data_IF_734794718389
#
_entry.id   IF_734794718389
#
_cell.length_a   1.000
_cell.length_b   1.000
_cell.length_c   1.000
_cell.angle_alpha   90.00
_cell.angle_beta   90.00
_cell.angle_gamma   90.00
#
_symmetry.space_group_name_H-M   'P 1'
#
loop_
_entity.id
_entity.type
_entity.pdbx_description
1 polymer ?
#
# COMPACT_ATOMS: atom_id res chain seq x y z
N UNK A 1 58.25 -46.77 46.70
CA UNK A 1 57.89 -46.22 44.85
C UNK A 1 57.61 -44.84 45.70
N UNK A 2 58.26 -43.60 45.47
CA UNK A 2 58.07 -42.85 44.18
C UNK A 2 57.40 -41.83 44.80
N UNK A 3 57.89 -40.72 45.15
CA UNK A 3 58.33 -39.22 44.16
C UNK A 3 57.39 -38.29 44.71
N UNK A 4 57.49 -37.29 45.33
CA UNK A 4 57.97 -35.66 45.51
C UNK A 4 57.34 -35.02 44.18
N UNK A 5 56.66 -33.77 44.59
CA UNK A 5 56.83 -32.63 43.86
C UNK A 5 55.78 -31.88 43.76
N UNK A 6 55.72 -30.68 44.27
CA UNK A 6 56.12 -29.36 43.17
C UNK A 6 54.56 -28.22 42.71
N UNK A 7 54.54 -27.76 43.58
CA UNK A 7 54.17 -26.30 43.03
C UNK A 7 53.99 -25.95 41.46
N UNK A 8 53.12 -25.15 40.88
CA UNK A 8 53.24 -23.84 40.40
C UNK A 8 52.25 -23.54 39.34
N UNK A 9 51.68 -22.21 39.44
CA UNK A 9 50.58 -21.67 38.55
C UNK A 9 51.22 -21.57 37.53
N UNK A 10 50.28 -21.27 36.77
CA UNK A 10 49.83 -20.96 35.11
C UNK A 10 48.57 -20.42 34.63
N UNK A 11 48.88 -19.02 34.89
CA UNK A 11 48.04 -18.10 33.05
C UNK A 11 46.78 -18.41 32.86
N UNK A 12 45.96 -17.40 33.12
CA UNK A 12 44.54 -17.30 32.24
C UNK A 12 44.87 -16.15 31.04
N UNK A 13 45.15 -17.29 29.73
CA UNK A 13 44.82 -16.80 28.63
C UNK A 13 44.41 -17.39 28.03
N UNK A 14 43.82 -18.09 27.88
CA UNK A 14 42.60 -18.73 26.53
C UNK A 14 41.35 -19.25 26.90
N UNK A 15 40.53 -17.86 27.01
CA UNK A 15 39.17 -18.22 27.00
C UNK A 15 39.14 -17.09 26.41
N UNK A 16 39.13 -16.53 24.96
CA UNK A 16 38.89 -15.35 24.26
C UNK A 16 37.92 -15.60 22.33
N UNK A 17 38.18 -17.59 22.63
CA UNK A 17 37.71 -17.64 20.96
C UNK A 17 36.23 -18.78 20.87
N UNK A 18 36.12 -19.12 21.65
CA UNK A 18 34.48 -19.85 21.35
C UNK A 18 33.27 -19.03 21.88
N UNK A 19 33.27 -17.73 22.43
CA UNK A 19 31.94 -16.98 22.38
C UNK A 19 31.77 -16.58 21.56
N UNK A 20 32.77 -15.68 20.78
CA UNK A 20 32.46 -15.04 19.28
C UNK A 20 31.36 -15.71 18.22
N UNK A 21 31.46 -16.62 17.99
CA UNK A 21 30.64 -17.33 17.31
C UNK A 21 29.23 -17.69 17.07
N UNK A 22 28.52 -17.62 18.51
CA UNK A 22 27.39 -17.95 19.19
C UNK A 22 26.76 -16.54 19.03
N UNK A 23 26.96 -15.08 18.94
CA UNK A 23 26.58 -13.77 19.03
C UNK A 23 26.44 -13.30 17.27
N UNK A 24 26.66 -13.87 16.13
CA UNK A 24 26.76 -13.42 14.93
C UNK A 24 25.84 -14.35 14.26
N UNK A 25 25.57 -15.25 15.21
CA UNK A 25 24.21 -16.49 14.66
C UNK A 25 22.67 -15.74 14.74
N UNK A 26 22.67 -15.10 15.60
CA UNK A 26 21.69 -14.51 16.20
C UNK A 26 20.89 -13.33 15.90
N UNK A 27 21.95 -12.49 14.99
CA UNK A 27 21.29 -11.27 14.57
C UNK A 27 20.86 -11.20 13.24
N UNK A 28 21.07 -12.25 12.39
CA UNK A 28 19.95 -13.04 10.76
C UNK A 28 18.92 -13.24 10.71
N UNK A 29 18.23 -13.74 11.65
CA UNK A 29 16.76 -14.53 11.64
C UNK A 29 16.11 -13.34 11.54
N UNK A 30 16.19 -12.07 11.45
CA UNK A 30 14.96 -10.95 11.47
C UNK A 30 15.19 -10.48 10.01
N UNK A 31 15.75 -11.22 8.44
CA UNK A 31 15.55 -10.32 7.44
C UNK A 31 15.01 -11.77 6.05
N UNK A 32 14.19 -12.83 6.78
CA UNK A 32 13.70 -13.58 5.69
C UNK A 32 11.96 -13.82 5.68
N UNK A 33 12.03 -12.33 5.26
CA UNK A 33 10.00 -12.46 4.58
C UNK A 33 10.15 -11.99 3.27
N UNK A 34 11.28 -12.36 2.41
CA UNK A 34 10.89 -12.14 1.21
C UNK A 34 9.96 -13.21 0.32
N UNK A 35 8.56 -12.80 0.54
CA UNK A 35 7.71 -13.27 -0.42
C UNK A 35 8.42 -13.21 -1.72
N UNK A 36 8.38 -14.65 -2.41
CA UNK A 36 8.60 -14.55 -4.17
C UNK A 36 8.04 -13.00 -4.43
N UNK A 37 8.63 -12.65 -5.75
CA UNK A 37 8.18 -10.97 -6.11
C UNK A 37 7.40 -11.70 -7.01
N UNK A 38 6.00 -11.18 -7.08
CA UNK A 38 4.83 -11.52 -8.10
C UNK A 38 5.83 -11.35 -9.53
N UNK A 39 5.50 -12.01 -10.28
CA UNK A 39 5.83 -11.79 -12.05
C UNK A 39 5.06 -10.38 -12.94
N UNK A 40 4.59 -9.72 -11.82
CA UNK A 40 3.74 -8.72 -12.01
C UNK A 40 3.67 -7.65 -10.90
N UNK A 41 4.34 -6.56 -10.88
CA UNK A 41 4.33 -5.18 -9.76
C UNK A 41 3.04 -5.40 -9.77
N UNK A 42 2.60 -5.70 -8.44
CA UNK A 42 0.98 -4.84 -8.00
C UNK A 42 1.05 -3.32 -7.59
N UNK A 43 -0.46 -2.49 -7.81
CA UNK A 43 -0.05 -1.76 -8.30
C UNK A 43 -0.93 -0.86 -6.97
N UNK A 44 -0.50 0.16 -6.17
CA UNK A 44 -1.02 0.48 -4.61
C UNK A 44 -2.01 1.87 -5.20
N UNK A 45 -2.95 1.91 -4.62
CA UNK A 45 -4.12 2.94 -5.22
C UNK A 45 -4.25 3.73 -3.40
N UNK A 46 -4.46 4.80 -2.98
CA UNK A 46 -4.54 5.28 -1.61
C UNK A 46 -5.81 6.15 -1.77
N UNK A 47 -6.74 5.95 -1.03
CA UNK A 47 -8.23 6.72 -0.67
C UNK A 47 -8.81 5.82 -2.05
N UNK A 48 -10.10 5.35 -1.71
CA UNK A 48 -11.39 5.04 -2.34
C UNK A 48 -12.57 5.96 -2.48
N UNK A 49 -12.02 6.98 -2.48
CA UNK A 49 -13.10 8.21 -3.35
C UNK A 49 -13.01 8.04 -4.94
N UNK A 50 -13.40 9.38 -5.59
CA UNK A 50 -14.19 9.28 -7.07
C UNK A 50 -12.26 8.64 -8.04
N UNK A 51 -11.58 9.47 -7.79
CA UNK A 51 -10.10 9.16 -8.52
C UNK A 51 -9.53 7.45 -8.10
N UNK A 52 -9.65 7.55 -6.82
CA UNK A 52 -9.75 5.77 -6.66
C UNK A 52 -10.44 4.64 -7.06
N UNK A 53 -11.78 5.26 -7.06
CA UNK A 53 -12.38 3.83 -7.54
C UNK A 53 -12.22 3.86 -9.31
N UNK A 54 -12.10 4.97 -9.79
CA UNK A 54 -11.73 5.06 -11.31
C UNK A 54 -10.20 4.31 -11.52
N UNK A 55 -9.48 4.62 -10.88
CA UNK A 55 -7.81 4.28 -11.05
C UNK A 55 -8.02 2.91 -10.85
N UNK A 56 -8.66 2.02 -9.47
CA UNK A 56 -8.89 0.90 -9.66
C UNK A 56 -9.16 0.25 -10.75
N UNK A 57 -10.41 0.43 -11.61
CA UNK A 57 -10.93 -0.20 -12.87
C UNK A 57 -9.89 -0.26 -13.71
N UNK A 58 -9.55 1.38 -13.90
CA UNK A 58 -8.44 1.00 -15.06
C UNK A 58 -7.08 0.28 -15.03
N UNK A 59 -6.75 0.00 -13.57
CA UNK A 59 -5.78 -0.85 -13.44
C UNK A 59 -6.43 -2.48 -12.70
N UNK A 60 -7.01 -2.69 -12.90
CA UNK A 60 -7.99 -4.57 -12.48
C UNK A 60 -6.66 -5.05 -13.56
N UNK A 61 -6.38 -5.33 -14.49
CA UNK A 61 -5.47 -5.89 -15.14
C UNK A 61 -4.01 -6.58 -14.59
N UNK A 62 -3.95 -5.27 -13.79
CA UNK A 62 -2.44 -5.51 -13.00
C UNK A 62 -3.00 -5.89 -11.28
N UNK A 63 -4.33 -5.86 -11.15
CA UNK A 63 -4.74 -6.20 -9.33
C UNK A 63 -4.27 -5.51 -8.35
N UNK A 64 -4.81 -4.20 -8.36
CA UNK A 64 -4.17 -3.16 -7.77
C UNK A 64 -4.98 -3.61 -6.14
N UNK A 65 -3.91 -2.89 -5.02
CA UNK A 65 -4.43 -3.10 -4.23
C UNK A 65 -5.01 -1.44 -3.45
N UNK A 66 -6.00 -0.95 -3.18
CA UNK A 66 -6.75 0.42 -2.57
C UNK A 66 -6.25 0.86 -1.46
N UNK A 67 -5.89 1.20 -0.55
CA UNK A 67 -5.95 1.48 1.17
C UNK A 67 -6.85 2.50 1.10
N UNK A 68 -7.81 2.25 1.68
CA UNK A 68 -9.10 3.25 1.98
C UNK A 68 -8.90 3.08 3.76
N UNK A 69 -8.68 4.39 4.30
CA UNK A 69 -8.27 4.58 5.72
C UNK A 69 -10.01 4.24 6.28
N UNK A 70 -11.08 4.52 6.37
CA UNK A 70 -12.17 4.91 6.63
C UNK A 70 -13.39 2.70 6.07
N UNK A 71 -14.31 2.52 6.75
CA UNK A 71 -14.98 1.77 6.52
C UNK A 71 -15.97 1.77 5.18
N UNK A 72 -15.70 2.72 4.79
CA UNK A 72 -16.64 3.05 3.05
C UNK A 72 -15.95 3.98 2.21
N UNK A 73 -16.74 3.78 1.26
CA UNK A 73 -16.18 4.33 -0.48
C UNK A 73 -16.86 6.04 -0.15
N UNK A 74 -16.09 6.72 -0.73
CA UNK A 74 -17.00 8.02 -1.39
C UNK A 74 -15.50 8.99 -1.41
N UNK A 75 -14.92 8.95 0.06
CA UNK A 75 -14.10 10.23 0.57
C UNK A 75 -14.66 11.64 0.70
N UNK A 76 -14.24 12.30 0.12
CA UNK A 76 -14.64 13.70 0.28
C UNK A 76 -16.72 13.81 0.61
N UNK A 77 -16.81 13.25 -0.45
CA UNK A 77 -18.47 12.89 -0.37
C UNK A 77 -18.89 12.34 1.17
N UNK A 78 -18.39 11.48 1.87
CA UNK A 78 -18.72 10.84 3.20
C UNK A 78 -18.31 11.36 3.82
N UNK A 79 -17.21 12.02 4.07
CA UNK A 79 -16.53 12.18 5.21
C UNK A 79 -16.38 13.87 5.69
N UNK A 80 -16.18 14.43 4.11
CA UNK A 80 -15.75 15.84 4.22
C UNK A 80 -17.23 16.86 4.10
N UNK A 81 -18.30 16.65 4.28
CA UNK A 81 -19.26 17.39 3.73
C UNK A 81 -20.26 17.55 4.71
N UNK A 82 -20.98 18.98 4.41
CA UNK A 82 -22.20 19.07 5.76
C UNK A 82 -23.39 18.27 4.85
N UNK A 83 -24.47 18.20 5.52
CA UNK A 83 -25.50 17.64 5.45
C UNK A 83 -26.72 18.04 3.97
N UNK A 84 -26.12 19.30 3.84
CA UNK A 84 -26.55 19.96 2.98
C UNK A 84 -26.04 19.86 1.65
N UNK A 85 -24.26 19.41 1.71
CA UNK A 85 -23.70 19.70 0.04
C UNK A 85 -24.64 19.02 -0.76
N UNK A 86 -24.59 19.80 -1.61
CA UNK A 86 -25.02 19.32 -3.17
C UNK A 86 -24.01 19.56 -4.34
N UNK A 87 -23.95 18.44 -5.38
CA UNK A 87 -23.48 19.12 -6.41
C UNK A 87 -23.41 20.55 -6.80
N UNK A 88 -22.67 21.54 -7.50
CA UNK A 88 -22.77 22.49 -8.29
C UNK A 88 -22.78 22.19 -9.83
N UNK A 89 -22.78 21.06 -10.27
CA UNK A 89 -23.23 20.55 -11.69
C UNK A 89 -24.23 19.50 -11.78
N UNK A 90 -25.13 19.49 -12.89
CA UNK A 90 -25.50 18.15 -13.37
C UNK A 90 -25.20 17.21 -13.42
N UNK A 91 -25.96 15.74 -13.28
CA UNK A 91 -25.68 14.41 -12.86
C UNK A 91 -25.14 13.99 -14.48
N UNK A 92 -24.97 14.40 -15.44
CA UNK A 92 -24.56 14.38 -16.76
C UNK A 92 -23.27 14.50 -16.90
N UNK A 93 -22.83 15.86 -16.24
CA UNK A 93 -21.31 16.15 -15.84
C UNK A 93 -20.74 15.35 -15.18
N UNK A 94 -21.20 15.20 -14.02
CA UNK A 94 -20.41 14.44 -13.10
C UNK A 94 -20.26 12.66 -13.16
N UNK A 95 -21.02 12.37 -14.13
CA UNK A 95 -21.05 10.50 -14.70
C UNK A 95 -19.53 10.39 -14.96
N UNK A 96 -18.77 8.83 -14.40
CA UNK A 96 -18.00 8.32 -15.16
C UNK A 96 -18.44 7.87 -16.32
N UNK A 97 -17.86 8.14 -17.87
CA UNK A 97 -17.79 7.94 -19.24
C UNK A 97 -18.54 6.63 -19.62
N UNK A 98 -18.49 5.67 -18.85
CA UNK A 98 -19.05 4.25 -18.91
C UNK A 98 -20.09 3.52 -17.78
N UNK A 99 -20.64 5.04 -17.16
CA UNK A 99 -21.67 4.66 -16.01
C UNK A 99 -22.13 5.88 -15.78
N UNK A 100 -23.65 5.49 -16.45
CA UNK A 100 -24.31 6.85 -16.61
C UNK A 100 -25.10 6.82 -15.02
N UNK A 101 -25.54 8.02 -14.52
CA UNK A 101 -26.42 7.74 -13.17
C UNK A 101 -27.67 7.21 -13.67
N UNK A 102 -28.48 6.60 -12.39
CA UNK A 102 -30.06 5.80 -12.79
C UNK A 102 -30.87 6.89 -13.12
N UNK A 103 -30.93 8.11 -12.22
CA UNK A 103 -32.32 9.30 -12.15
C UNK A 103 -31.61 10.29 -13.50
N UNK A 104 -30.66 9.78 -14.72
CA UNK A 104 -29.77 11.03 -15.02
C UNK A 104 -30.43 12.54 -15.48
N UNK A 105 -31.69 12.27 -15.72
CA UNK A 105 -32.39 13.51 -16.36
C UNK A 105 -32.98 14.24 -15.14
N UNK A 106 -33.04 13.73 -13.66
CA UNK A 106 -33.38 14.95 -12.95
C UNK A 106 -32.62 15.98 -13.18
N UNK A 107 -33.22 17.15 -12.54
CA UNK A 107 -32.72 18.76 -12.81
C UNK A 107 -32.77 19.13 -11.77
N UNK A 108 -32.81 18.12 -10.69
CA UNK A 108 -32.45 18.92 -9.49
C UNK A 108 -30.54 18.39 -9.07
N UNK A 109 -29.75 19.22 -8.88
CA UNK A 109 -28.76 18.72 -8.11
C UNK A 109 -28.00 17.65 -7.70
N UNK A 110 -27.59 16.86 -7.45
CA UNK A 110 -27.60 15.41 -6.24
C UNK A 110 -26.78 16.04 -4.92
N UNK A 111 -27.67 15.54 -3.92
CA UNK A 111 -26.64 15.26 -2.74
C UNK A 111 -25.79 14.60 -2.72
N UNK A 112 -24.69 15.04 -1.52
CA UNK A 112 -23.69 14.38 -1.11
C UNK A 112 -24.20 12.69 -1.14
N UNK A 113 -25.48 12.19 -0.50
CA UNK A 113 -25.73 10.91 -0.15
C UNK A 113 -26.17 10.40 -1.67
N UNK A 114 -26.56 11.40 -2.63
CA UNK A 114 -26.78 10.87 -3.77
C UNK A 114 -25.40 10.71 -4.84
N UNK A 115 -24.10 11.54 -4.51
CA UNK A 115 -23.04 10.94 -5.09
C UNK A 115 -21.83 9.63 -4.30
N UNK A 116 -22.44 9.33 -3.19
CA UNK A 116 -22.03 8.32 -2.98
C UNK A 116 -22.98 7.18 -3.23
N UNK A 117 -23.72 7.22 -3.15
CA UNK A 117 -24.83 6.19 -3.69
C UNK A 117 -24.57 5.85 -4.73
N UNK A 118 -24.10 6.53 -6.16
CA UNK A 118 -23.37 6.49 -7.33
C UNK A 118 -22.16 5.86 -7.63
N UNK A 119 -21.42 6.42 -6.66
CA UNK A 119 -20.22 5.38 -6.06
C UNK A 119 -19.86 3.85 -5.97
N UNK A 120 -21.10 4.02 -4.80
CA UNK A 120 -21.36 2.31 -4.35
C UNK A 120 -21.59 1.60 -5.48
N UNK A 121 -22.66 1.96 -6.15
CA UNK A 121 -22.98 1.65 -7.57
C UNK A 121 -21.81 1.21 -8.61
N UNK A 122 -21.22 2.17 -8.89
CA UNK A 122 -20.10 2.28 -9.89
C UNK A 122 -19.15 1.12 -9.55
N UNK A 123 -18.89 0.44 -7.76
CA UNK A 123 -17.94 -0.15 -7.33
C UNK A 123 -17.90 -1.53 -7.54
N UNK A 124 -19.66 -1.60 -7.22
CA UNK A 124 -20.50 -3.14 -7.40
C UNK A 124 -20.52 -3.08 -9.11
N UNK A 125 -20.80 -2.53 -10.00
CA UNK A 125 -20.87 -2.70 -11.91
C UNK A 125 -19.72 -3.01 -12.18
N UNK A 126 -18.48 -2.66 -11.35
CA UNK A 126 -17.18 -3.18 -11.54
C UNK A 126 -16.68 -4.16 -10.98
N UNK A 127 -17.25 -4.14 -10.37
CA UNK A 127 -16.81 -5.18 -8.72
C UNK A 127 -15.46 -4.95 -8.07
N UNK A 128 -15.26 -3.94 -8.24
CA UNK A 128 -14.12 -3.09 -7.51
C UNK A 128 -13.99 -3.33 -6.18
N UNK A 129 -14.80 -3.48 -5.27
CA UNK A 129 -14.81 -3.97 -3.56
C UNK A 129 -13.73 -5.19 -3.50
N UNK A 130 -13.42 -6.14 -4.53
CA UNK A 130 -12.34 -7.09 -3.90
C UNK A 130 -11.15 -6.00 -4.18
N UNK A 131 -11.05 -5.13 -4.50
CA UNK A 131 -9.47 -4.33 -4.79
C UNK A 131 -8.99 -3.63 -3.40
N UNK A 132 -10.69 -3.46 -2.27
CA UNK A 132 -10.58 -2.37 -1.53
C UNK A 132 -10.60 -2.57 -0.27
N UNK A 133 -9.01 -2.49 0.40
CA UNK A 133 -8.30 -2.75 1.79
C UNK A 133 -9.03 -1.71 2.73
N UNK A 134 -10.58 -1.44 3.52
CA UNK A 134 -11.08 -0.89 4.07
C UNK A 134 -10.04 -0.80 5.70
N UNK A 135 -10.06 0.23 6.26
CA UNK A 135 -9.82 0.35 7.90
C UNK A 135 -7.82 0.70 7.42
N UNK A 136 -7.46 0.90 6.20
CA UNK A 136 -6.26 0.47 6.04
C UNK A 136 -6.09 2.39 5.60
N UNK A 137 -5.20 2.68 6.82
CA UNK A 137 -4.71 4.28 6.64
C UNK A 137 -3.16 3.86 6.23
N UNK A 138 -2.64 4.78 5.13
CA UNK A 138 -1.71 4.71 4.56
C UNK A 138 -0.56 5.89 5.63
N UNK A 139 0.37 6.09 6.54
CA UNK A 139 0.74 6.83 7.05
C UNK A 139 2.05 7.14 6.72
N UNK A 140 2.90 6.38 5.51
CA UNK A 140 4.29 6.29 5.18
C UNK A 140 4.44 5.62 3.75
N UNK A 141 5.07 6.45 3.18
CA UNK A 141 5.39 6.29 1.30
C UNK A 141 7.39 6.23 1.58
N UNK A 142 7.49 4.96 1.47
CA UNK A 142 9.05 5.00 1.27
C UNK A 142 9.23 4.87 -0.44
N UNK A 143 10.02 5.17 -1.26
CA UNK A 143 10.93 5.11 -2.20
C UNK A 143 12.19 4.05 -2.13
N UNK A 144 11.94 2.80 -2.60
CA UNK A 144 13.25 1.91 -2.50
C UNK A 144 14.17 1.95 -3.02
N UNK A 145 13.70 2.44 -5.05
CA UNK A 145 14.66 2.68 -5.78
C UNK A 145 15.35 2.03 -6.67
N UNK A 146 16.27 2.15 -7.77
CA UNK A 146 16.97 1.48 -8.43
C UNK A 146 18.02 2.75 -8.89
N UNK A 147 19.52 2.51 -8.29
CA UNK A 147 20.53 3.45 -8.04
C UNK A 147 20.63 4.52 -9.38
N UNK A 148 20.06 4.05 -10.45
CA UNK A 148 20.81 4.89 -11.55
C UNK A 148 19.60 5.68 -12.37
N UNK A 149 18.11 5.67 -12.01
CA UNK A 149 16.83 6.68 -12.10
C UNK A 149 16.43 7.51 -11.26
N UNK A 150 16.72 8.89 -11.72
CA UNK A 150 16.20 9.96 -10.79
C UNK A 150 15.21 9.61 -10.12
N UNK A 151 14.50 10.00 -9.25
CA UNK A 151 13.19 10.31 -8.86
C UNK A 151 12.34 11.16 -9.81
N UNK A 152 12.96 11.61 -11.04
CA UNK A 152 11.96 11.95 -11.73
C UNK A 152 12.05 12.02 -13.70
N UNK A 153 13.12 10.58 -13.15
CA UNK A 153 12.92 10.28 -14.66
C UNK A 153 12.27 8.98 -15.02
N UNK A 154 11.82 8.50 -13.60
CA UNK A 154 10.51 7.19 -13.43
C UNK A 154 9.45 8.36 -13.79
N UNK A 155 9.18 9.47 -13.82
CA UNK A 155 7.53 9.58 -14.17
C UNK A 155 7.66 10.99 -15.75
N UNK A 156 8.78 10.84 -15.99
CA UNK A 156 9.27 11.68 -17.30
C UNK A 156 8.65 10.66 -19.08
N UNK A 157 8.64 9.40 -18.55
CA UNK A 157 7.89 8.68 -19.98
C UNK A 157 9.28 8.55 -20.69
N UNK A 158 10.69 8.56 -19.97
CA UNK A 158 11.61 8.61 -20.76
C UNK A 158 12.48 7.27 -21.03
N UNK A 159 11.82 6.28 -20.42
CA UNK A 159 12.12 4.82 -20.86
C UNK A 159 13.31 4.24 -19.94
N UNK A 160 12.55 3.20 -18.96
CA UNK A 160 12.64 2.13 -18.58
C UNK A 160 11.69 0.93 -17.41
N UNK A 161 10.96 0.04 -18.20
CA UNK A 161 9.80 -0.34 -17.55
C UNK A 161 9.99 -0.54 -15.92
N UNK A 162 9.25 0.23 -14.92
CA UNK A 162 9.62 0.21 -13.75
C UNK A 162 9.36 -1.32 -13.24
N UNK A 163 8.19 -1.87 -13.88
CA UNK A 163 7.32 -2.87 -13.38
C UNK A 163 7.64 -4.18 -13.51
N UNK A 164 8.92 -4.58 -13.68
CA UNK A 164 9.58 -6.05 -13.67
C UNK A 164 9.92 -6.40 -12.35
N UNK A 165 8.93 -6.81 -11.50
CA UNK A 165 9.31 -7.61 -10.52
C UNK A 165 10.08 -7.63 -9.76
N UNK A 166 10.45 -5.95 -9.32
CA UNK A 166 11.33 -5.54 -8.22
C UNK A 166 10.00 -4.57 -7.56
N UNK A 167 10.37 -4.30 -5.76
CA UNK A 167 9.48 -3.48 -5.06
C UNK A 167 10.07 -1.58 -5.23
N UNK A 168 9.10 -1.03 -6.35
CA UNK A 168 9.66 0.73 -6.01
C UNK A 168 8.92 1.21 -4.80
N UNK A 169 8.13 1.08 -3.92
CA UNK A 169 7.71 1.83 -3.23
C UNK A 169 7.33 0.60 -1.94
N UNK A 170 7.86 0.80 -0.57
CA UNK A 170 7.29 0.55 0.49
C UNK A 170 6.33 1.30 1.33
N UNK A 171 5.24 0.82 1.34
CA UNK A 171 3.81 1.63 2.14
C UNK A 171 3.79 0.75 3.69
N UNK A 172 3.71 2.73 4.52
CA UNK A 172 3.49 2.23 5.77
C UNK A 172 2.25 1.84 5.94
N UNK A 173 1.20 0.90 7.12
CA UNK A 173 0.14 1.39 7.12
C UNK A 173 -0.46 0.70 8.45
N UNK A 174 -1.27 1.62 8.93
CA UNK A 174 -1.75 1.28 9.90
C UNK A 174 -3.49 0.90 10.01
N UNK A 175 -3.81 0.19 10.47
CA UNK A 175 -4.96 -1.10 10.18
C UNK A 175 -5.71 -0.44 11.59
N UNK A 176 -6.94 0.04 10.92
CA UNK A 176 -7.78 0.01 12.58
C UNK A 176 -8.03 -1.33 13.10
N UNK A 177 -8.34 -1.47 14.12
CA UNK A 177 -8.77 -2.30 15.19
C UNK A 177 -10.33 -2.88 15.10
#
# INVERSE_FOLDING_TARGET
TSIDHKFTTHNQSSIHHLESSTAMAQGQAARATREAVPPVSRVAIIGSGISGLAAAKQMAAYDPVVFEATPSVGGVWKHCVYRTTRLQTPRANYEFSDYSWRNRDDPAFPTHTEVVDYLEGYADEFDLWRYISFGSKVVDIKFLGGAEAGFTELWSGTGKNPLRGKPMWEVGIVTGD
#
